data_IF_028975830459
#
_entry.id   IF_028975830459
#
_cell.length_a   1.000
_cell.length_b   1.000
_cell.length_c   1.000
_cell.angle_alpha   90.00
_cell.angle_beta   90.00
_cell.angle_gamma   90.00
#
_symmetry.space_group_name_H-M   'P 1'
#
loop_
_entity.id
_entity.type
_entity.pdbx_description
1 polymer ?
#
# COMPACT_ATOMS: atom_id res chain seq x y z
N UNK A 1 9.04 8.33 -12.34
CA UNK A 1 9.66 8.98 -11.12
C UNK A 1 10.83 10.11 -11.52
N UNK A 2 12.15 8.87 -12.54
CA UNK A 2 13.04 9.47 -12.55
C UNK A 2 13.45 10.50 -13.16
N UNK A 3 12.38 10.68 -14.10
CA UNK A 3 11.88 12.16 -15.16
C UNK A 3 11.74 12.98 -13.86
N UNK A 4 11.36 12.95 -13.03
CA UNK A 4 10.52 14.26 -11.89
C UNK A 4 11.48 14.64 -11.44
N UNK A 5 12.07 13.27 -10.37
CA UNK A 5 12.89 13.50 -9.09
C UNK A 5 14.03 12.40 -9.53
N UNK A 6 15.64 13.03 -10.47
CA UNK A 6 16.37 11.94 -10.77
C UNK A 6 16.74 11.88 -9.44
N UNK A 7 17.56 10.22 -9.59
CA UNK A 7 18.41 9.81 -8.22
C UNK A 7 17.55 10.00 -7.01
N UNK A 8 16.07 9.68 -7.37
CA UNK A 8 15.49 10.60 -5.59
C UNK A 8 14.48 8.86 -5.53
N UNK A 9 14.45 7.97 -4.44
CA UNK A 9 13.11 7.56 -4.34
C UNK A 9 12.11 7.38 -4.55
N UNK A 10 11.55 9.08 -4.54
CA UNK A 10 10.23 9.47 -4.27
C UNK A 10 9.33 8.40 -3.34
N UNK A 11 8.23 9.20 -3.28
CA UNK A 11 7.08 7.71 -2.22
C UNK A 11 5.74 7.53 -3.95
N UNK A 12 5.44 6.40 -3.41
CA UNK A 12 4.25 6.02 -4.64
C UNK A 12 3.81 4.98 -3.63
N UNK A 13 2.34 5.38 -3.43
CA UNK A 13 1.31 4.52 -3.14
C UNK A 13 0.10 4.24 -4.00
N UNK A 14 0.08 2.65 -4.32
CA UNK A 14 -1.31 2.35 -5.35
C UNK A 14 -2.35 1.87 -4.59
N UNK A 15 -3.54 2.05 -5.15
CA UNK A 15 -5.02 1.10 -4.49
C UNK A 15 -4.50 -0.41 -5.13
N UNK A 16 -4.35 -0.30 -6.16
CA UNK A 16 -4.06 -1.94 -7.17
C UNK A 16 -2.81 -2.28 -6.75
N UNK A 17 -2.96 -3.95 -6.74
CA UNK A 17 -1.79 -4.46 -6.94
C UNK A 17 -2.17 -5.80 -8.04
N UNK A 18 -0.72 -6.57 -8.00
CA UNK A 18 -0.40 -7.47 -8.80
C UNK A 18 0.79 -8.22 -7.63
N UNK A 19 1.35 -9.56 -8.15
CA UNK A 19 2.72 -9.62 -7.87
C UNK A 19 3.63 -9.03 -8.37
N UNK A 20 4.50 -9.22 -7.32
CA UNK A 20 5.44 -8.06 -7.35
C UNK A 20 5.66 -6.24 -7.32
N UNK A 21 4.41 -6.10 -7.63
CA UNK A 21 4.05 -4.43 -6.98
C UNK A 21 5.11 -4.06 -6.04
N UNK A 22 5.39 -4.56 -4.83
CA UNK A 22 5.89 -4.38 -3.87
C UNK A 22 7.37 -3.74 -3.79
N UNK A 23 7.65 -3.72 -4.88
CA UNK A 23 9.20 -3.43 -6.02
C UNK A 23 9.41 -2.11 -6.38
N UNK A 24 7.82 -1.07 -6.71
CA UNK A 24 7.47 -0.27 -7.03
C UNK A 24 6.83 1.02 -6.26
N UNK A 25 6.16 0.11 -5.19
CA UNK A 25 5.42 1.43 -4.32
C UNK A 25 4.84 0.84 -3.18
N UNK A 26 4.34 1.67 -2.37
CA UNK A 26 3.39 1.08 -1.24
C UNK A 26 2.24 0.64 -1.68
N UNK A 27 0.95 0.19 -0.23
CA UNK A 27 -0.10 -0.12 -0.87
C UNK A 27 -1.14 0.04 0.66
N UNK A 28 -2.22 1.08 0.54
CA UNK A 28 -3.06 0.76 1.55
C UNK A 28 -4.45 -0.04 1.21
N UNK A 29 -5.08 -0.28 2.49
CA UNK A 29 -6.03 -1.51 2.44
C UNK A 29 -7.66 -0.65 1.76
N UNK A 30 -7.37 0.47 1.38
CA UNK A 30 -8.53 0.51 0.26
C UNK A 30 -9.51 1.81 1.07
N UNK A 31 -11.11 2.08 0.90
CA UNK A 31 -12.08 2.78 1.40
C UNK A 31 -12.57 1.82 2.61
N UNK A 32 -11.85 2.27 3.76
CA UNK A 32 -12.37 1.63 5.21
C UNK A 32 -13.41 2.77 5.92
N UNK A 33 -14.25 2.34 6.90
CA UNK A 33 -15.38 2.94 7.43
C UNK A 33 -14.53 3.49 8.83
N UNK A 34 -15.00 4.04 9.91
CA UNK A 34 -14.65 4.40 11.33
C UNK A 34 -15.59 3.36 12.37
N UNK A 35 -15.59 2.39 12.36
CA UNK A 35 -15.99 1.28 12.99
C UNK A 35 -14.59 0.41 13.39
N UNK A 36 -15.51 -0.30 14.89
CA UNK A 36 -14.14 -1.31 15.27
C UNK A 36 -14.09 -2.56 14.53
N UNK A 37 -14.81 -3.05 13.98
CA UNK A 37 -15.10 -3.96 13.02
C UNK A 37 -13.37 -3.69 11.89
N UNK A 38 -13.84 -2.62 11.26
CA UNK A 38 -12.73 -2.38 10.31
C UNK A 38 -11.46 -2.00 10.71
N UNK A 39 -11.41 -1.69 12.17
CA UNK A 39 -10.20 -1.39 12.80
C UNK A 39 -9.50 -2.64 12.97
N UNK A 40 -10.43 -3.69 13.97
CA UNK A 40 -9.72 -4.85 13.66
C UNK A 40 -9.39 -6.10 12.43
N UNK A 41 -10.26 -5.64 11.30
CA UNK A 41 -10.18 -5.73 10.23
C UNK A 41 -8.57 -5.78 9.76
N UNK A 42 -8.06 -4.43 10.10
CA UNK A 42 -6.66 -3.66 9.16
C UNK A 42 -5.78 -4.76 9.44
N UNK A 43 -5.84 -5.59 10.56
CA UNK A 43 -4.52 -6.33 11.13
C UNK A 43 -4.56 -7.41 10.28
N UNK A 44 -4.95 -7.84 10.04
CA UNK A 44 -5.15 -9.63 9.12
C UNK A 44 -4.93 -8.50 7.63
N UNK A 45 -5.36 -7.79 7.11
CA UNK A 45 -4.99 -6.88 5.91
C UNK A 45 -3.63 -6.83 5.98
N UNK A 46 -3.14 -6.17 6.54
CA UNK A 46 -1.64 -5.42 6.68
C UNK A 46 -0.70 -7.18 6.85
N UNK A 47 -1.05 -8.16 7.31
CA UNK A 47 -0.57 -9.21 7.81
C UNK A 47 -0.18 -9.77 6.39
N UNK A 48 -1.28 -10.42 5.83
CA UNK A 48 -1.21 -10.42 4.11
C UNK A 48 -0.62 -9.55 3.31
N UNK A 49 -0.35 -8.29 3.23
CA UNK A 49 0.40 -7.75 2.63
C UNK A 49 2.10 -7.71 2.61
N UNK A 50 2.51 -7.96 3.89
CA UNK A 50 3.56 -8.32 3.99
C UNK A 50 4.38 -9.81 3.72
N UNK A 51 3.67 -10.94 3.26
CA UNK A 51 3.56 -12.35 3.03
C UNK A 51 4.46 -12.54 1.66
#
# INVERSE_FOLDING_TARGET
>A
IETVFPGKRSFLISRSTFAGSGKHGGHWLGDNAATWDQLRWAIPGMLEFNL
#
